data_IF_877360784823
#
_entry.id   IF_877360784823
#
_cell.length_a   1.000
_cell.length_b   1.000
_cell.length_c   1.000
_cell.angle_alpha   90.00
_cell.angle_beta   90.00
_cell.angle_gamma   90.00
#
_symmetry.space_group_name_H-M   'P 1'
#
loop_
_entity.id
_entity.type
_entity.pdbx_description
1 polymer ?
#
# COMPACT_ATOMS: atom_id res chain seq x y z
N UNK A 1 4.59 -20.64 -2.33
CA UNK A 1 5.20 -19.70 -2.81
C UNK A 1 4.93 -18.72 -1.10
N UNK A 2 5.77 -17.90 -1.09
CA UNK A 2 6.33 -17.22 0.51
C UNK A 2 6.45 -15.88 -0.19
N UNK A 3 5.42 -14.67 0.57
CA UNK A 3 5.51 -13.76 0.65
C UNK A 3 6.07 -12.75 1.23
N UNK A 4 6.58 -11.68 0.95
CA UNK A 4 7.55 -10.97 2.22
C UNK A 4 6.94 -9.85 1.69
N UNK A 5 6.64 -8.88 3.17
CA UNK A 5 6.01 -7.24 2.49
C UNK A 5 6.82 -6.72 3.25
N UNK A 6 7.40 -5.23 3.03
CA UNK A 6 7.75 -4.24 3.33
C UNK A 6 6.78 -2.92 2.88
N UNK A 7 6.63 -2.39 3.95
CA UNK A 7 5.06 -1.34 4.06
C UNK A 7 5.68 -0.27 5.20
N UNK A 8 5.15 1.09 4.99
CA UNK A 8 5.26 2.50 5.73
C UNK A 8 4.89 1.81 6.95
N UNK A 9 3.16 1.12 7.24
CA UNK A 9 2.73 1.33 8.47
C UNK A 9 1.63 -0.55 8.42
N UNK A 10 1.38 -0.55 9.61
CA UNK A 10 0.20 -1.91 10.10
C UNK A 10 -0.71 -1.58 9.52
N UNK A 11 -1.05 -0.45 9.18
CA UNK A 11 -2.60 -0.44 8.15
C UNK A 11 -2.30 -0.69 6.88
N UNK A 12 -1.17 -0.36 5.98
CA UNK A 12 -0.98 -0.65 4.80
C UNK A 12 -0.57 -2.27 4.41
N UNK A 13 -0.03 -2.87 5.51
CA UNK A 13 -0.19 -4.34 5.54
C UNK A 13 -1.23 -5.06 5.86
N UNK A 14 -2.41 -4.56 6.61
CA UNK A 14 -3.66 -5.12 6.33
C UNK A 14 -4.19 -5.11 5.24
N UNK A 15 -4.20 -3.74 4.29
CA UNK A 15 -4.76 -3.32 3.21
C UNK A 15 -4.38 -4.76 2.39
N UNK A 16 -3.35 -4.62 2.20
CA UNK A 16 -2.25 -5.55 1.42
C UNK A 16 -2.71 -7.26 1.69
N UNK A 17 -2.26 -7.75 2.87
CA UNK A 17 -3.05 -8.99 3.04
C UNK A 17 -4.71 -8.83 2.65
N UNK A 18 -5.36 -8.01 2.51
CA UNK A 18 -6.56 -8.03 2.39
C UNK A 18 -6.63 -8.12 0.52
N UNK A 19 -5.65 -7.33 -0.24
CA UNK A 19 -5.69 -7.46 -1.71
C UNK A 19 -5.00 -8.97 -2.28
N UNK A 20 -4.38 -9.34 -1.38
CA UNK A 20 -3.64 -10.92 -1.96
C UNK A 20 -4.42 -12.06 -1.71
N UNK A 21 -5.44 -12.10 -0.47
CA UNK A 21 -6.55 -13.03 -0.46
C UNK A 21 -7.09 -13.02 -0.97
N UNK A 22 -7.54 -11.53 -1.71
CA UNK A 22 -8.80 -11.94 -2.67
C UNK A 22 -8.57 -12.18 -3.64
N UNK A 23 -7.58 -11.54 -4.57
CA UNK A 23 -6.81 -12.22 -5.36
C UNK A 23 -6.10 -13.08 -6.00
N UNK A 24 -5.40 -13.82 -4.83
CA UNK A 24 -4.81 -14.69 -5.41
C UNK A 24 -5.16 -16.34 -4.19
N UNK A 25 -5.99 -16.21 -2.80
CA UNK A 25 -6.42 -16.69 -2.36
C UNK A 25 -5.87 -16.89 -1.14
N UNK A 26 -4.39 -16.78 -1.39
CA UNK A 26 -2.95 -16.59 -0.16
C UNK A 26 -3.59 -15.97 1.16
N UNK A 27 -3.37 -16.98 2.23
CA UNK A 27 -3.45 -16.73 3.66
C UNK A 27 -2.10 -15.66 4.41
N UNK A 28 -2.93 -15.21 5.78
CA UNK A 28 -1.84 -14.54 6.28
C UNK A 28 -0.21 -15.35 6.67
N UNK A 29 -0.87 -16.35 7.11
CA UNK A 29 -0.23 -17.35 7.15
C UNK A 29 1.56 -17.93 6.18
N UNK A 30 1.00 -17.43 4.99
CA UNK A 30 2.14 -17.59 3.90
C UNK A 30 2.87 -16.13 3.77
N UNK A 31 2.56 -14.89 4.77
CA UNK A 31 2.47 -13.44 4.58
C UNK A 31 3.75 -13.68 5.65
N UNK A 32 4.82 -13.01 5.40
CA UNK A 32 6.11 -12.46 6.26
C UNK A 32 6.27 -11.24 6.41
N UNK A 33 6.14 -10.55 7.28
CA UNK A 33 6.37 -9.28 7.47
C UNK A 33 7.76 -8.58 7.88
N UNK A 34 8.02 -8.24 6.80
CA UNK A 34 10.13 -8.09 6.53
C UNK A 34 9.60 -6.15 7.44
N UNK A 35 8.64 -5.39 6.98
CA UNK A 35 8.45 -4.13 7.86
C UNK A 35 6.88 -3.52 7.69
N UNK A 36 6.63 -2.92 8.67
CA UNK A 36 7.46 -3.22 10.43
C UNK A 36 7.69 -4.25 10.73
N UNK A 37 8.64 -4.31 11.15
CA UNK A 37 8.73 -5.83 12.08
C UNK A 37 8.09 -5.43 13.61
N UNK A 38 7.29 -6.69 13.90
CA UNK A 38 6.38 -7.09 15.08
C UNK A 38 7.23 -6.25 16.20
N UNK A 39 8.35 -6.49 16.10
CA UNK A 39 9.48 -5.92 17.43
C UNK A 39 9.91 -4.65 17.92
N UNK A 40 9.25 -3.70 16.41
CA UNK A 40 9.12 -2.22 16.60
C UNK A 40 7.71 -1.78 16.27
N UNK A 41 7.09 -0.78 17.19
CA UNK A 41 5.97 -0.01 17.13
C UNK A 41 5.92 1.10 16.41
N UNK A 42 5.31 1.83 16.14
CA UNK A 42 5.28 3.25 15.64
C UNK A 42 5.79 4.43 16.49
N UNK A 43 5.11 3.67 18.12
CA UNK A 43 5.96 4.72 18.97
C UNK A 43 7.66 4.57 19.28
N UNK A 44 8.39 3.49 18.80
CA UNK A 44 9.62 2.83 18.71
C UNK A 44 10.31 3.76 17.51
N UNK A 45 9.34 4.03 16.73
CA UNK A 45 10.17 4.81 15.16
C UNK A 45 10.05 6.10 15.33
N UNK A 46 9.08 6.74 16.37
CA UNK A 46 8.82 8.19 16.27
C UNK A 46 10.14 8.85 17.17
N UNK A 47 10.85 7.98 18.05
CA UNK A 47 11.58 7.80 19.07
C UNK A 47 12.92 8.32 18.67
N UNK A 48 12.95 7.78 17.15
CA UNK A 48 14.27 6.99 16.17
C UNK A 48 14.08 8.22 15.09
N UNK A 49 13.08 9.34 15.15
CA UNK A 49 12.68 10.57 14.01
C UNK A 49 12.73 9.94 12.23
N UNK A 50 12.98 8.95 11.96
CA UNK A 50 12.80 8.86 10.88
C UNK A 50 11.24 8.60 9.97
N UNK A 51 10.99 9.02 9.12
CA UNK A 51 9.72 8.89 8.53
C UNK A 51 9.65 7.56 7.75
N UNK A 52 8.53 7.73 7.56
CA UNK A 52 8.15 5.59 7.17
C UNK A 52 8.56 4.98 5.60
N UNK A 53 8.17 5.93 4.86
CA UNK A 53 8.72 6.00 3.41
C UNK A 53 10.00 5.65 3.43
N UNK A 54 11.21 6.52 4.39
CA UNK A 54 12.58 6.79 4.14
C UNK A 54 13.08 5.13 4.69
N UNK A 55 12.27 4.30 5.23
CA UNK A 55 12.82 3.30 6.31
C UNK A 55 12.03 2.03 5.34
N UNK A 56 11.61 2.01 4.46
CA UNK A 56 10.98 1.69 3.37
C UNK A 56 11.70 1.68 2.88
N UNK A 57 12.55 2.56 2.12
CA UNK A 57 13.70 2.78 0.67
C UNK A 57 14.92 2.06 1.26
N UNK A 58 15.36 2.29 2.77
CA UNK A 58 16.24 1.23 3.85
C UNK A 58 16.41 0.06 3.25
N UNK A 59 15.24 -0.52 3.82
CA UNK A 59 14.72 -2.25 3.82
C UNK A 59 14.82 -2.50 2.41
N UNK A 60 14.24 -1.71 1.61
CA UNK A 60 14.35 -2.45 -0.30
C UNK A 60 16.44 -2.18 -0.48
N UNK A 61 17.15 -1.71 0.56
CA UNK A 61 18.49 -1.25 -0.24
C UNK A 61 19.11 -2.51 1.04
N UNK A 62 18.73 -2.90 1.91
CA UNK A 62 19.26 -3.89 2.55
C UNK A 62 19.51 -5.33 1.96
N UNK A 63 20.51 -5.59 1.66
CA UNK A 63 20.89 -7.02 1.20
C UNK A 63 20.96 -8.09 2.28
N UNK A 64 20.94 -7.81 3.37
CA UNK A 64 20.74 -8.99 3.96
C UNK A 64 19.62 -9.35 4.65
N UNK A 65 18.90 -8.39 4.85
CA UNK A 65 17.25 -8.72 4.63
C UNK A 65 16.47 -9.17 3.56
N UNK A 66 17.16 -8.90 2.53
CA UNK A 66 16.57 -9.24 1.13
C UNK A 66 17.21 -10.64 1.22
N UNK A 67 18.50 -10.81 0.92
CA UNK A 67 19.14 -12.54 1.00
C UNK A 67 18.36 -13.06 1.84
N UNK A 68 18.17 -13.21 3.33
CA UNK A 68 17.75 -13.69 4.00
C UNK A 68 16.36 -14.17 4.04
N UNK A 69 15.23 -13.31 3.12
CA UNK A 69 14.14 -13.65 2.52
C UNK A 69 13.70 -14.44 1.42
N UNK A 70 14.93 -14.51 0.16
CA UNK A 70 15.03 -15.15 -1.06
C UNK A 70 15.45 -16.24 -1.11
N UNK A 71 16.83 -16.39 0.01
CA UNK A 71 17.77 -17.61 -0.19
C UNK A 71 16.69 -18.70 0.28
N UNK A 72 16.15 -18.49 1.68
CA UNK A 72 15.60 -19.50 2.15
C UNK A 72 14.51 -20.47 1.04
N UNK A 73 14.27 -20.17 -0.05
CA UNK A 73 13.05 -20.45 -1.19
C UNK A 73 13.60 -20.17 -2.31
N UNK A 74 14.43 -20.65 -2.77
CA UNK A 74 15.42 -20.29 -4.48
C UNK A 74 14.37 -19.42 -4.86
N UNK A 75 13.19 -20.62 -5.14
CA UNK A 75 12.30 -20.46 -6.67
C UNK A 75 10.87 -19.69 -6.66
N UNK A 76 10.29 -19.49 -5.11
CA UNK A 76 8.85 -19.53 -4.85
C UNK A 76 8.59 -18.42 -3.96
N UNK A 77 9.32 -17.20 -3.79
CA UNK A 77 9.67 -16.04 -3.18
C UNK A 77 9.06 -14.94 -3.65
N UNK A 78 7.67 -13.81 -3.34
CA UNK A 78 7.78 -12.95 -3.81
C UNK A 78 7.94 -11.56 -2.89
N UNK A 79 8.64 -10.42 -3.36
CA UNK A 79 8.56 -9.14 -2.31
C UNK A 79 7.39 -8.36 -2.41
N UNK A 80 6.26 -8.13 -1.85
CA UNK A 80 5.34 -6.76 -1.96
C UNK A 80 5.82 -5.37 -1.01
N UNK A 81 6.53 -4.42 -2.40
CA UNK A 81 6.75 -3.18 -1.43
C UNK A 81 5.69 -2.43 -1.79
N UNK A 82 5.29 -1.61 -0.20
CA UNK A 82 4.33 -0.53 -0.53
C UNK A 82 5.02 0.39 -0.01
N UNK A 83 4.45 1.50 -0.65
CA UNK A 83 4.96 3.26 -0.25
C UNK A 83 3.78 3.81 -0.52
N UNK A 84 3.60 5.26 0.30
CA UNK A 84 2.54 5.93 -0.70
C UNK A 84 3.40 7.04 -0.75
N UNK A 85 2.19 7.71 -1.83
CA UNK A 85 3.12 9.27 -2.45
C UNK A 85 2.99 10.61 -1.36
N UNK A 86 2.39 10.49 -1.00
CA UNK A 86 2.11 11.70 0.08
C UNK A 86 3.35 12.71 0.45
N UNK A 87 4.34 11.98 0.94
CA UNK A 87 5.49 12.59 1.08
C UNK A 87 6.90 12.66 0.10
N UNK A 88 6.02 12.86 -1.83
CA UNK A 88 6.77 12.66 -2.47
C UNK A 88 7.87 14.00 -2.56
N UNK A 89 7.47 15.39 -2.59
CA UNK A 89 8.19 16.01 -2.40
C UNK A 89 9.57 16.06 -1.11
N UNK A 90 9.47 15.10 -0.31
CA UNK A 90 10.33 15.48 0.72
C UNK A 90 12.12 15.16 0.47
N UNK A 91 13.08 15.75 1.06
CA UNK A 91 14.39 15.22 0.59
C UNK A 91 14.66 13.84 0.38
N UNK A 92 15.19 13.43 -0.51
CA UNK A 92 14.92 11.86 -0.51
C UNK A 92 14.43 11.19 -1.27
N UNK A 93 12.51 11.85 -1.22
CA UNK A 93 12.30 11.11 -2.16
C UNK A 93 12.01 11.37 -3.55
N UNK A 94 12.35 12.71 -3.70
CA UNK A 94 12.69 13.45 -4.81
C UNK A 94 12.01 13.41 -6.10
N UNK A 95 10.71 12.73 -5.81
CA UNK A 95 9.61 12.84 -6.72
C UNK A 95 8.48 14.04 -7.65
N UNK A 96 8.95 14.45 -8.73
CA UNK A 96 8.17 15.67 -8.82
C UNK A 96 7.01 15.77 -8.76
N UNK A 97 6.05 16.54 -8.43
CA UNK A 97 4.82 16.98 -8.13
C UNK A 97 4.36 17.31 -9.41
N UNK A 98 3.23 15.94 -10.00
CA UNK A 98 2.48 16.78 -11.14
C UNK A 98 1.42 17.78 -10.80
N UNK A 99 0.99 18.62 -11.33
CA UNK A 99 0.23 19.90 -11.02
C UNK A 99 -1.24 19.56 -10.98
N UNK A 100 -1.87 19.21 -10.07
CA UNK A 100 -3.91 19.20 -9.35
C UNK A 100 -4.24 20.47 -10.17
N UNK A 101 -4.74 20.57 -11.46
CA UNK A 101 -5.80 21.21 -11.86
C UNK A 101 -7.05 20.89 -11.82
N UNK A 102 -8.31 21.76 -12.37
CA UNK A 102 -9.86 21.21 -12.55
C UNK A 102 -9.60 20.62 -13.94
N UNK A 103 -8.70 20.67 -14.69
CA UNK A 103 -8.69 19.59 -16.10
C UNK A 103 -7.57 18.44 -15.64
N UNK A 104 -7.13 18.26 -14.51
CA UNK A 104 -6.74 17.00 -14.56
C UNK A 104 -7.23 15.54 -15.13
N UNK A 105 -6.44 14.97 -15.75
CA UNK A 105 -6.79 13.77 -15.91
C UNK A 105 -6.00 12.82 -14.43
N UNK A 106 -7.56 12.20 -14.04
CA UNK A 106 -6.33 11.39 -12.53
C UNK A 106 -5.39 10.10 -12.93
N UNK A 107 -6.22 9.71 -14.25
CA UNK A 107 -5.23 7.82 -14.24
C UNK A 107 -3.94 8.82 -15.11
N UNK A 108 -4.14 9.88 -15.64
CA UNK A 108 -2.47 10.04 -16.16
C UNK A 108 -1.68 10.55 -15.40
N UNK A 109 -2.48 11.35 -13.90
CA UNK A 109 -1.72 11.90 -12.68
C UNK A 109 -1.29 10.45 -11.85
N UNK A 110 -2.17 9.21 -12.01
CA UNK A 110 -1.66 8.16 -11.16
C UNK A 110 -0.44 7.58 -11.48
N UNK A 111 -0.56 7.44 -13.09
CA UNK A 111 0.07 6.64 -13.83
C UNK A 111 1.73 7.17 -13.76
N UNK A 112 1.96 8.47 -13.75
CA UNK A 112 3.13 9.15 -14.47
C UNK A 112 3.89 8.81 -12.21
N UNK A 113 2.89 9.40 -11.43
CA UNK A 113 3.83 8.92 -10.10
C UNK A 113 3.71 7.66 -9.61
N UNK A 114 3.13 6.47 -9.94
CA UNK A 114 3.12 5.43 -9.84
C UNK A 114 4.31 4.94 -10.71
N UNK A 115 4.49 5.35 -11.74
CA UNK A 115 5.96 4.92 -12.43
C UNK A 115 7.02 5.21 -12.23
N UNK A 116 7.17 6.79 -11.62
CA UNK A 116 8.42 7.49 -11.46
C UNK A 116 8.49 6.91 -9.76
N UNK A 117 7.73 6.55 -8.97
CA UNK A 117 7.72 5.96 -7.17
C UNK A 117 8.40 4.85 -8.25
N UNK A 118 7.81 3.67 -8.76
CA UNK A 118 8.30 2.14 -9.23
C UNK A 118 9.69 2.18 -9.67
N UNK A 119 9.89 3.03 -10.45
CA UNK A 119 11.33 3.24 -11.19
C UNK A 119 12.54 3.68 -9.91
N UNK A 120 12.23 4.89 -8.88
CA UNK A 120 13.19 5.18 -7.77
C UNK A 120 13.32 3.71 -7.13
N UNK A 121 12.48 2.82 -6.80
CA UNK A 121 11.88 1.78 -5.81
C UNK A 121 12.70 0.51 -6.43
N UNK A 122 12.57 0.64 -7.97
CA UNK A 122 13.28 -1.11 -8.59
C UNK A 122 14.75 -0.36 -8.63
N UNK A 123 15.37 0.56 -8.44
CA UNK A 123 17.05 1.01 -8.80
C UNK A 123 17.60 0.81 -7.27
N UNK A 124 16.73 1.03 -6.24
CA UNK A 124 17.51 0.54 -5.05
C UNK A 124 17.57 -0.67 -4.39
N UNK A 125 16.45 -1.56 -5.44
CA UNK A 125 16.68 -3.16 -5.34
C UNK A 125 17.65 -3.65 -5.78
N UNK A 126 18.51 -4.18 -4.96
CA UNK A 126 19.75 -5.06 -5.89
C UNK A 126 18.89 -6.16 -7.28
N UNK A 127 19.55 -5.54 -8.17
CA UNK A 127 18.93 -6.22 -9.87
C UNK A 127 18.35 -7.90 -9.49
N UNK A 128 19.28 -8.51 -8.79
CA UNK A 128 19.08 -10.11 -8.52
C UNK A 128 17.56 -10.40 -8.26
N UNK A 129 16.92 -9.32 -7.57
CA UNK A 129 15.54 -9.32 -6.91
C UNK A 129 13.95 -8.22 -7.34
N UNK A 130 15.11 -7.94 -9.01
CA UNK A 130 13.60 -6.62 -9.26
C UNK A 130 12.89 -7.71 -9.68
N UNK A 131 12.83 -8.98 -10.32
CA UNK A 131 12.18 -9.52 -11.33
C UNK A 131 10.97 -10.26 -9.89
N UNK A 132 11.35 -10.66 -8.69
CA UNK A 132 10.66 -10.89 -7.80
C UNK A 132 9.76 -10.00 -6.61
N UNK A 133 9.76 -8.73 -7.31
CA UNK A 133 9.28 -7.59 -6.68
C UNK A 133 8.02 -7.26 -7.24
N UNK A 134 6.88 -7.53 -5.92
CA UNK A 134 5.74 -6.33 -6.93
C UNK A 134 5.56 -5.24 -5.99
N UNK A 135 4.70 -4.11 -7.15
CA UNK A 135 4.89 -2.33 -6.14
C UNK A 135 3.84 -2.18 -6.04
N UNK A 136 3.65 -2.15 -4.76
CA UNK A 136 2.23 -1.96 -4.14
C UNK A 136 2.26 -0.06 -3.71
N UNK A 137 2.20 0.63 -4.60
CA UNK A 137 2.21 2.36 -4.34
C UNK A 137 0.53 3.09 -4.42
N UNK A 138 0.70 3.60 -3.59
CA UNK A 138 -0.82 4.24 -3.44
C UNK A 138 -0.16 6.10 -3.29
N UNK A 139 -1.42 6.21 -4.53
CA UNK A 139 -1.48 7.32 -4.90
C UNK A 139 -1.88 8.43 -3.64
N UNK A 140 -1.17 9.67 -3.39
CA UNK A 140 -1.11 10.11 -1.48
C UNK A 140 -1.27 8.97 -0.23
N UNK A 141 -2.39 8.14 -0.24
CA UNK A 141 -2.25 7.21 1.07
C UNK A 141 -2.91 6.17 0.69
N UNK A 142 -2.78 4.91 1.20
CA UNK A 142 -3.38 3.58 1.02
C UNK A 142 -5.06 3.85 1.29
N UNK A 143 -5.07 4.79 2.28
CA UNK A 143 -6.53 4.79 1.87
C UNK A 143 -7.19 5.20 1.20
N UNK A 144 -6.69 5.68 0.08
CA UNK A 144 -7.40 6.10 -1.23
C UNK A 144 -7.79 5.13 -1.93
N UNK A 145 -7.29 3.40 -1.84
CA UNK A 145 -7.76 2.44 -2.24
C UNK A 145 -9.05 1.87 -1.71
N UNK A 146 -9.22 2.52 -0.07
CA UNK A 146 -10.52 1.95 0.35
C UNK A 146 -11.69 2.76 0.31
N UNK A 147 -11.44 4.03 -0.44
CA UNK A 147 -12.69 5.09 -0.69
C UNK A 147 -14.10 4.36 -1.61
N UNK A 148 -13.41 3.30 -2.82
CA UNK A 148 -14.67 3.33 -3.47
C UNK A 148 -15.54 2.10 -2.61
N UNK A 149 -14.98 1.52 -1.79
CA UNK A 149 -16.00 1.02 -0.44
C UNK A 149 -17.57 1.57 0.42
N UNK A 150 -17.32 3.28 0.19
CA UNK A 150 -17.86 3.94 1.09
C UNK A 150 -18.23 5.17 0.22
N UNK A 151 -17.49 5.56 -0.81
CA UNK A 151 -18.17 6.63 -2.13
C UNK A 151 -18.36 5.64 -3.30
N UNK A 152 -19.50 5.45 -3.94
CA UNK A 152 -20.09 4.56 -5.24
C UNK A 152 -19.83 6.09 -6.28
N UNK A 153 -19.87 6.98 -5.76
CA UNK A 153 -19.48 8.25 -6.42
C UNK A 153 -18.24 8.09 -7.24
N UNK A 154 -17.32 7.92 -6.62
CA UNK A 154 -16.07 8.32 -6.79
C UNK A 154 -15.64 7.34 -8.31
N UNK A 155 -14.80 7.88 -8.83
CA UNK A 155 -14.62 8.00 -10.49
C UNK A 155 -13.02 7.60 -10.84
N UNK A 156 -12.19 8.23 -10.03
CA UNK A 156 -10.75 8.19 -10.08
C UNK A 156 -10.33 8.38 -8.55
N UNK A 157 -9.41 7.92 -7.46
CA UNK A 157 -9.26 8.01 -6.00
C UNK A 157 -8.28 8.77 -6.02
N UNK A 158 -7.16 9.39 -7.18
CA UNK A 158 -5.95 9.69 -7.19
C UNK A 158 -6.66 11.28 -7.21
N UNK A 159 -8.07 11.56 -7.34
CA UNK A 159 -8.42 13.26 -7.57
C UNK A 159 -8.47 13.61 -6.01
N UNK A 160 -8.26 13.07 -4.70
CA UNK A 160 -8.68 13.26 -3.07
C UNK A 160 -6.84 13.36 -3.04
N UNK A 161 -6.35 14.34 -2.27
CA UNK A 161 -5.64 15.16 -1.91
C UNK A 161 -4.97 14.62 -0.25
N UNK A 162 -6.34 14.36 0.43
CA UNK A 162 -6.41 14.02 1.53
C UNK A 162 -6.97 12.58 1.55
N UNK A 163 -6.45 12.10 0.87
CA UNK A 163 -8.08 10.51 1.29
C UNK A 163 -8.29 9.79 2.67
N UNK A 164 -6.88 9.89 3.46
CA UNK A 164 -7.32 9.35 5.01
C UNK A 164 -8.48 10.34 5.51
N UNK A 165 -8.53 11.84 5.54
CA UNK A 165 -9.20 12.46 5.61
C UNK A 165 -10.59 12.11 5.34
N UNK A 166 -10.83 12.09 4.17
CA UNK A 166 -12.03 11.63 3.39
C UNK A 166 -12.37 10.26 3.46
N UNK A 167 -11.53 9.36 3.51
CA UNK A 167 -12.14 7.80 3.89
C UNK A 167 -12.95 8.81 5.75
N UNK A 168 -12.22 8.60 6.24
CA UNK A 168 -12.49 9.14 7.89
C UNK A 168 -14.17 9.84 7.69
N UNK A 169 -13.76 10.84 6.81
CA UNK A 169 -15.49 11.75 6.50
C UNK A 169 -16.56 10.77 6.22
N UNK A 170 -16.02 9.90 5.12
CA UNK A 170 -17.29 9.24 4.37
C UNK A 170 -17.30 7.72 5.75
N UNK A 171 -16.53 7.05 6.61
CA UNK A 171 -16.98 5.95 7.64
C UNK A 171 -17.88 6.90 8.70
N UNK A 172 -17.58 8.40 8.68
CA UNK A 172 -18.45 8.89 9.89
C UNK A 172 -20.01 9.48 9.29
N UNK A 173 -20.30 9.46 8.00
CA UNK A 173 -21.53 9.55 7.82
C UNK A 173 -22.50 7.99 7.41
N UNK A 174 -21.86 7.31 7.95
CA UNK A 174 -22.50 5.53 7.57
C UNK A 174 -23.17 5.79 9.29
N UNK A 175 -24.74 4.88 9.13
CA UNK A 175 -25.24 4.61 10.17
C UNK A 175 -24.48 4.25 11.56
N UNK A 176 -24.72 5.04 12.75
CA UNK A 176 -23.80 4.73 13.78
C UNK A 176 -23.55 3.03 14.69
N UNK A 177 -24.64 2.78 14.40
CA UNK A 177 -24.81 0.61 14.46
C UNK A 177 -23.58 -0.07 13.51
N UNK A 178 -23.57 0.63 12.20
CA UNK A 178 -22.55 -0.01 11.44
C UNK A 178 -21.40 0.63 11.49
N UNK A 179 -20.82 1.80 11.57
CA UNK A 179 -20.00 3.33 11.72
C UNK A 179 -18.89 2.41 13.16
N UNK A 180 -19.48 1.55 14.09
CA UNK A 180 -18.66 0.95 15.15
C UNK A 180 -17.54 -0.05 14.45
N UNK A 181 -17.77 -0.46 13.31
CA UNK A 181 -17.16 -1.96 13.21
C UNK A 181 -15.90 -0.88 12.52
N UNK A 182 -16.17 -0.32 12.00
CA UNK A 182 -14.56 0.94 11.17
C UNK A 182 -13.93 1.82 11.86
N UNK A 183 -13.73 1.81 13.58
CA UNK A 183 -13.39 2.58 14.32
C UNK A 183 -12.82 1.73 15.35
N UNK A 184 -11.25 1.69 15.51
CA UNK A 184 -10.90 1.12 16.51
C UNK A 184 -11.13 2.03 17.61
N UNK A 185 -11.62 1.87 18.84
CA UNK A 185 -12.13 3.14 20.16
C UNK A 185 -10.83 3.24 20.77
N UNK A 186 -9.89 2.02 21.59
CA UNK A 186 -8.89 2.61 21.94
C UNK A 186 -7.97 2.90 20.90
N UNK A 187 -7.72 3.43 19.89
CA UNK A 187 -6.12 3.84 19.01
C UNK A 187 -6.87 5.13 18.94
N UNK A 188 -8.31 5.60 18.86
CA UNK A 188 -9.17 6.89 18.21
C UNK A 188 -9.00 6.89 16.74
N UNK A 189 -9.08 5.99 16.02
CA UNK A 189 -8.25 5.66 14.27
C UNK A 189 -9.63 4.87 13.88
N UNK A 190 -9.38 4.91 12.18
CA UNK A 190 -9.88 3.34 11.91
C UNK A 190 -9.64 2.36 12.07
N UNK A 191 -10.16 1.21 11.95
CA UNK A 191 -9.82 -0.32 12.44
C UNK A 191 -9.52 -0.85 10.66
N UNK A 192 -8.71 -0.50 10.32
CA UNK A 192 -8.26 -1.19 9.13
C UNK A 192 -8.01 -2.38 8.75
N UNK A 193 -8.07 -3.15 10.17
CA UNK A 193 -8.21 -4.66 10.09
C UNK A 193 -9.97 -4.88 9.57
N UNK A 194 -10.42 -4.18 10.28
CA UNK A 194 -12.54 -4.41 10.02
C UNK A 194 -12.41 -4.07 8.06
N UNK A 195 -11.55 -2.97 8.00
CA UNK A 195 -11.93 -2.19 6.74
C UNK A 195 -11.51 -3.32 5.46
N UNK A 196 -10.28 -3.44 5.92
CA UNK A 196 -9.89 -4.90 5.03
C UNK A 196 -10.49 -5.96 4.51
N UNK A 197 -11.08 -6.60 6.11
CA UNK A 197 -11.94 -7.52 5.21
C UNK A 197 -13.23 -7.12 4.29
N UNK A 198 -14.05 -5.64 4.30
CA UNK A 198 -14.81 -5.67 3.29
C UNK A 198 -14.01 -5.34 2.14
N UNK A 199 -12.92 -4.78 2.15
CA UNK A 199 -11.79 -4.68 0.73
C UNK A 199 -12.15 -6.33 0.35
N UNK A 200 -12.37 -7.00 0.72
CA UNK A 200 -11.67 -8.66 -0.02
C UNK A 200 -12.76 -8.61 -1.03
N UNK A 201 -14.36 -8.74 -0.43
CA UNK A 201 -15.38 -8.74 -1.47
C UNK A 201 -15.52 -7.37 -2.07
N UNK A 202 -14.66 -6.19 -1.31
CA UNK A 202 -15.11 -4.94 -2.84
C UNK A 202 -13.64 -4.75 -3.98
N UNK A 203 -12.74 -5.88 -4.06
CA UNK A 203 -12.00 -5.43 -4.30
C UNK A 203 -11.71 -4.94 -5.68
N UNK A 204 -12.86 -5.85 -6.31
CA UNK A 204 -13.29 -5.49 -7.92
C UNK A 204 -13.84 -3.49 -8.24
N UNK A 205 -14.63 -3.09 -7.31
CA UNK A 205 -15.30 -1.78 -7.06
C UNK A 205 -13.71 -1.20 -6.97
N UNK A 206 -13.31 -1.35 -5.83
CA UNK A 206 -11.82 -0.79 -5.43
C UNK A 206 -11.03 -0.56 -7.00
N UNK A 207 -10.53 -2.08 -7.52
CA UNK A 207 -9.60 -1.69 -8.70
C UNK A 207 -10.26 -0.86 -9.77
N UNK A 208 -11.61 -0.90 -10.35
CA UNK A 208 -12.08 0.05 -10.80
C UNK A 208 -12.38 1.57 -10.73
N UNK A 209 -11.73 2.18 -9.65
CA UNK A 209 -11.91 3.48 -9.12
C UNK A 209 -10.51 3.81 -8.60
N UNK A 210 -9.25 2.67 -8.63
CA UNK A 210 -8.58 3.03 -8.16
C UNK A 210 -7.01 2.97 -9.07
N UNK A 211 -7.00 3.69 -9.73
CA UNK A 211 -6.22 3.45 -10.89
C UNK A 211 -4.71 2.54 -10.20
N UNK A 212 -3.64 3.10 -9.03
CA UNK A 212 -2.93 3.05 -8.38
C UNK A 212 -2.91 1.15 -7.87
N UNK A 213 -4.17 0.84 -7.30
CA UNK A 213 -4.84 -0.37 -6.85
C UNK A 213 -4.59 -1.61 -7.65
N UNK A 214 -5.38 -1.37 -9.07
CA UNK A 214 -5.63 -1.86 -10.28
C UNK A 214 -3.38 -2.03 -10.70
N UNK A 215 -3.12 -1.15 -10.88
CA UNK A 215 -1.28 -1.55 -11.30
C UNK A 215 -0.77 -2.48 -10.35
N UNK A 216 -0.98 -2.37 -9.20
CA UNK A 216 -0.90 -3.17 -7.97
C UNK A 216 -1.37 -5.20 -7.90
N UNK A 217 -2.91 -4.73 -8.80
CA UNK A 217 -3.02 -6.03 -9.36
C UNK A 217 -2.81 -6.57 -10.33
N UNK A 218 -2.51 -5.80 -11.08
CA UNK A 218 -1.66 -6.56 -12.38
C UNK A 218 -0.79 -7.02 -11.87
N UNK A 219 0.34 -5.87 -11.72
CA UNK A 219 1.75 -6.87 -11.32
C UNK A 219 1.55 -8.08 -10.39
N UNK A 220 0.80 -8.02 -9.16
CA UNK A 220 0.58 -9.27 -8.82
C UNK A 220 -0.25 -10.77 -9.76
N UNK A 221 -0.49 -10.05 -10.69
CA UNK A 221 -1.16 -11.26 -11.59
C UNK A 221 -0.47 -11.88 -12.69
N UNK A 222 0.43 -10.81 -13.22
CA UNK A 222 1.50 -11.21 -13.58
C UNK A 222 2.53 -11.75 -13.08
N UNK A 223 3.11 -11.89 -11.91
CA UNK A 223 4.18 -12.40 -11.18
C UNK A 223 3.63 -13.28 -10.45
N UNK A 224 2.24 -13.87 -10.25
CA UNK A 224 2.27 -14.99 -9.44
C UNK A 224 1.38 -15.76 -10.58
N UNK A 225 1.92 -16.76 -11.13
CA UNK A 225 1.54 -17.76 -11.80
C UNK A 225 0.93 -18.83 -10.40
N UNK A 226 -0.04 -18.84 -10.33
CA UNK A 226 -0.74 -20.08 -9.01
C UNK A 226 -1.74 -20.76 -10.30
#
# INVERSE_FOLDING_TARGET
MRLGIIAEGKADIAVIKAVLKALKGIDGSDVVQLRPSEQFDETDLNEMNFSNWNLVLKSCEDNSLLQSFFDVLADDALLVVQIDTAERGEAGYDINEPLRTKDTDWKEYCDYLYKAVEYKISNIIPETYRDKVAYAIAIEETDAWLIPLFDNSCKETAQYANPKERLHYLIGRIDGKKRVRYINTDKKNLDYDNISKDMRKGLRTCRQKSRSLDLFCLDLENKCNI
#
